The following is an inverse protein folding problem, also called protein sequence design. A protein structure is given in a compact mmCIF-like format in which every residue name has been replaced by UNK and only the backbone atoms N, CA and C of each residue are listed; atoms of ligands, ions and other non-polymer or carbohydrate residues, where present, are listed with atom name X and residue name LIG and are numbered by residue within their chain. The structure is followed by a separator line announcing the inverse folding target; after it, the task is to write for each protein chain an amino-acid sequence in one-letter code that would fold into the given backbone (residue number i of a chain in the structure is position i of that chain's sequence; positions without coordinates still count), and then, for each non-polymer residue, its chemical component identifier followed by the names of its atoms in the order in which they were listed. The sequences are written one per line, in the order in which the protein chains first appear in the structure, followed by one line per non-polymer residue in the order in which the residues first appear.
data_IF_779351752622
#
_entry.id   IF_779351752622
#
_cell.length_a   1.000
_cell.length_b   1.000
_cell.length_c   1.000
_cell.angle_alpha   90.00
_cell.angle_beta   90.00
_cell.angle_gamma   90.00
#
_symmetry.space_group_name_H-M   'P 1'
#
loop_
_entity.id
_entity.type
_entity.pdbx_description
1 polymer ?
#
# COMPACT_ATOMS: atom_id res chain seq x y z
N UNK A 1 21.56 -9.61 4.26
CA UNK A 1 20.52 -8.68 3.98
C UNK A 1 19.31 -9.13 2.67
N UNK A 2 20.04 -9.67 1.59
CA UNK A 2 19.13 -10.57 0.84
C UNK A 2 17.67 -11.49 1.84
N UNK A 3 18.12 -12.29 2.18
CA UNK A 3 17.06 -13.23 2.99
C UNK A 3 16.32 -12.48 3.93
N UNK A 4 16.46 -11.24 4.39
CA UNK A 4 15.35 -10.36 5.21
C UNK A 4 14.37 -10.05 4.02
N UNK A 5 14.29 -9.04 3.69
CA UNK A 5 13.92 -8.71 1.81
C UNK A 5 13.18 -10.38 1.27
N UNK A 6 13.54 -11.05 1.20
CA UNK A 6 12.30 -12.51 1.05
C UNK A 6 11.71 -12.69 1.96
N UNK A 7 12.06 -12.76 3.17
CA UNK A 7 11.07 -12.80 4.24
C UNK A 7 9.77 -11.70 4.47
N UNK A 8 10.41 -10.23 4.15
CA UNK A 8 9.12 -9.47 4.13
C UNK A 8 8.51 -9.93 2.68
N UNK A 9 9.12 -10.03 1.93
CA UNK A 9 8.11 -10.45 0.45
C UNK A 9 7.26 -12.05 0.89
N UNK A 10 7.26 -12.84 1.24
CA UNK A 10 6.59 -14.15 1.67
C UNK A 10 5.77 -13.84 2.38
N UNK A 11 5.17 -12.74 3.12
CA UNK A 11 4.37 -12.27 3.87
C UNK A 11 3.34 -12.28 3.03
N UNK A 12 3.40 -11.02 2.09
CA UNK A 12 2.79 -10.73 0.75
C UNK A 12 2.67 -11.88 -0.22
N UNK A 13 1.55 -13.03 -0.48
CA UNK A 13 2.07 -13.75 -1.60
C UNK A 13 1.56 -13.04 -2.96
N UNK A 14 1.42 -11.91 -2.61
CA UNK A 14 0.64 -11.41 -3.69
C UNK A 14 2.43 -10.05 -4.55
N UNK A 15 3.18 -9.90 -4.01
CA UNK A 15 4.02 -8.45 -4.17
C UNK A 15 5.02 -9.37 -5.49
N UNK A 16 5.03 -10.35 -5.87
CA UNK A 16 5.55 -11.01 -6.80
C UNK A 16 5.02 -11.71 -8.05
N UNK A 17 3.83 -11.06 -8.48
CA UNK A 17 2.89 -11.28 -9.49
C UNK A 17 2.44 -10.38 -10.45
N UNK A 18 3.19 -8.96 -10.36
CA UNK A 18 2.86 -7.87 -11.27
C UNK A 18 4.29 -8.21 -12.67
N UNK A 19 3.89 -8.35 -13.81
CA UNK A 19 4.68 -8.11 -14.37
C UNK A 19 5.47 -6.88 -14.85
N UNK A 20 6.49 -6.18 -14.74
CA UNK A 20 7.17 -5.05 -15.40
C UNK A 20 6.66 -4.45 -16.07
N UNK A 21 6.30 -5.57 -17.42
CA UNK A 21 5.94 -4.92 -18.46
C UNK A 21 3.72 -4.23 -18.53
N UNK A 22 3.34 -4.35 -17.04
CA UNK A 22 2.00 -3.69 -17.14
C UNK A 22 2.30 -2.11 -17.48
N UNK A 23 1.83 -1.69 -18.60
CA UNK A 23 1.73 -0.66 -18.71
C UNK A 23 0.09 -0.33 -18.54
N UNK A 24 -0.05 0.98 -17.51
CA UNK A 24 -1.54 1.49 -17.28
C UNK A 24 -1.64 2.87 -17.44
N UNK A 25 -2.35 3.47 -18.28
CA UNK A 25 -2.48 4.64 -19.02
C UNK A 25 -2.89 5.71 -17.80
N UNK A 26 -2.33 6.63 -17.67
CA UNK A 26 -2.97 7.86 -16.83
C UNK A 26 -1.64 7.61 -15.57
N UNK A 27 -3.04 8.30 -14.43
CA UNK A 27 -2.18 7.89 -12.80
C UNK A 27 -3.14 7.85 -11.96
N UNK A 28 -3.06 7.63 -10.69
CA UNK A 28 -3.66 7.63 -9.55
C UNK A 28 -3.77 9.18 -8.79
N UNK A 29 -4.82 9.93 -8.31
CA UNK A 29 -4.44 10.37 -7.50
C UNK A 29 -4.93 10.70 -6.30
N UNK A 30 -3.74 10.62 -5.53
CA UNK A 30 -4.03 10.74 -3.71
C UNK A 30 -4.36 11.76 -3.21
N UNK A 31 -5.60 11.29 -2.36
CA UNK A 31 -6.60 12.69 -1.32
C UNK A 31 -6.01 12.17 -0.23
N UNK A 32 -5.52 11.07 0.00
CA UNK A 32 -5.83 10.53 1.68
C UNK A 32 -5.05 11.35 2.46
N UNK A 33 -4.66 12.62 2.35
CA UNK A 33 -4.22 12.96 3.33
C UNK A 33 -5.91 14.28 3.96
N UNK A 34 -6.30 14.31 3.69
CA UNK A 34 -7.57 15.64 3.55
C UNK A 34 -8.75 14.59 3.53
N UNK A 35 -8.67 13.56 2.68
CA UNK A 35 -9.98 12.51 2.82
C UNK A 35 -9.62 11.32 3.37
N UNK A 36 -10.56 10.58 4.40
CA UNK A 36 -10.51 9.11 4.62
C UNK A 36 -11.72 8.26 3.89
N UNK A 37 -12.35 9.08 3.12
CA UNK A 37 -12.96 8.21 1.69
C UNK A 37 -13.57 9.02 0.54
N UNK A 38 -13.58 8.32 -0.81
CA UNK A 38 -13.42 8.69 -2.05
C UNK A 38 -14.65 8.29 -2.72
N UNK A 39 -15.35 8.77 -2.90
CA UNK A 39 -16.09 8.52 -4.39
C UNK A 39 -15.70 8.28 -6.02
N UNK A 40 -15.42 7.16 -6.56
CA UNK A 40 -14.31 7.07 -7.68
C UNK A 40 -14.40 6.16 -8.11
N UNK A 41 -13.67 6.22 -9.60
CA UNK A 41 -13.96 5.12 -10.57
C UNK A 41 -13.02 4.03 -10.77
N UNK A 42 -13.35 3.08 -10.70
CA UNK A 42 -12.13 1.73 -11.33
C UNK A 42 -11.70 1.94 -12.60
N UNK A 43 -10.55 2.40 -12.62
CA UNK A 43 -9.61 2.14 -13.77
C UNK A 43 -9.36 0.89 -14.52
N UNK A 44 -8.55 0.35 -13.54
CA UNK A 44 -7.60 -1.46 -14.14
C UNK A 44 -8.29 -2.19 -13.08
N UNK A 45 -8.31 -3.49 -13.81
CA UNK A 45 -8.36 -4.52 -12.56
C UNK A 45 -7.02 -5.44 -13.37
N UNK A 46 -6.54 -6.04 -12.03
CA UNK A 46 -5.25 -7.20 -12.15
C UNK A 46 -6.22 -8.13 -11.74
N UNK A 47 -6.04 -9.69 -12.54
CA UNK A 47 -6.17 -10.68 -11.71
C UNK A 47 -5.05 -11.31 -11.32
N UNK A 48 -5.14 -11.88 -10.23
CA UNK A 48 -3.72 -12.39 -9.36
C UNK A 48 -3.83 -13.98 -10.32
N UNK A 49 -4.97 -14.53 -10.36
CA UNK A 49 -4.66 -16.01 -11.28
C UNK A 49 -4.10 -16.50 -12.59
N UNK A 50 -4.13 -14.99 -13.20
CA UNK A 50 -4.03 -14.73 -14.98
C UNK A 50 -3.05 -14.20 -15.05
N UNK A 51 -2.31 -12.97 -13.94
CA UNK A 51 -1.24 -12.43 -13.75
C UNK A 51 -1.46 -11.14 -14.99
N UNK A 52 -2.35 -10.72 -15.75
CA UNK A 52 -3.02 -10.12 -16.83
C UNK A 52 -4.29 -8.95 -16.19
N UNK A 53 -4.54 -8.25 -16.76
CA UNK A 53 -5.74 -7.03 -16.73
C UNK A 53 -6.81 -7.70 -16.82
N UNK A 54 -8.31 -7.89 -16.26
CA UNK A 54 -9.36 -8.08 -16.32
C UNK A 54 -10.20 -7.28 -16.48
N UNK A 55 -11.50 -7.80 -17.21
CA UNK A 55 -12.71 -7.01 -16.97
C UNK A 55 -13.65 -7.08 -15.72
N UNK A 56 -13.16 -8.02 -14.99
CA UNK A 56 -13.99 -8.35 -14.00
C UNK A 56 -13.13 -9.56 -13.02
N UNK A 57 -13.41 -9.02 -11.52
CA UNK A 57 -12.64 -10.28 -10.64
C UNK A 57 -14.20 -10.63 -9.83
N UNK A 58 -14.38 -11.88 -9.67
CA UNK A 58 -15.50 -12.37 -8.83
C UNK A 58 -14.99 -12.65 -7.46
N UNK A 59 -16.30 -12.99 -6.96
CA UNK A 59 -16.03 -13.62 -5.34
C UNK A 59 -15.36 -14.14 -5.27
N UNK A 60 -14.36 -14.10 -4.11
CA UNK A 60 -13.13 -15.18 -3.48
C UNK A 60 -11.79 -15.03 -4.70
N UNK A 61 -12.01 -14.19 -5.38
CA UNK A 61 -10.98 -14.11 -6.44
C UNK A 61 -9.90 -12.72 -5.82
N UNK A 62 -8.50 -12.97 -5.69
CA UNK A 62 -7.60 -12.19 -5.47
C UNK A 62 -7.21 -11.23 -6.64
N UNK A 63 -7.40 -10.53 -6.52
CA UNK A 63 -6.79 -9.40 -6.98
C UNK A 63 -5.96 -7.90 -7.28
N UNK A 64 -5.79 -6.90 -8.16
CA UNK A 64 -5.43 -5.72 -7.95
C UNK A 64 -6.42 -4.89 -8.71
N UNK A 65 -6.68 -3.34 -7.72
CA UNK A 65 -8.13 -2.73 -7.96
C UNK A 65 -6.83 -1.24 -8.48
N UNK A 66 -7.02 -0.42 -9.72
CA UNK A 66 -6.35 0.70 -9.80
C UNK A 66 -7.86 1.37 -9.81
N UNK A 67 -7.61 2.30 -8.95
CA UNK A 67 -8.19 3.99 -8.66
C UNK A 67 -8.31 5.40 -9.35
N UNK A 68 -9.21 5.63 -9.80
CA UNK A 68 -8.87 7.18 -10.84
C UNK A 68 -8.10 8.23 -9.46
N UNK A 69 -8.93 8.49 -8.08
CA UNK A 69 -8.59 8.48 -6.89
C UNK A 69 -8.90 7.73 -5.73
N UNK A 70 -7.88 8.22 -4.89
CA UNK A 70 -7.68 6.95 -4.05
C UNK A 70 -7.32 7.91 -2.06
N UNK A 71 -7.84 7.25 -1.52
CA UNK A 71 -7.57 7.91 0.21
C UNK A 71 -6.53 6.79 0.49
N UNK A 72 -6.39 5.52 -0.17
CA UNK A 72 -5.19 4.64 0.13
C UNK A 72 -3.57 4.97 0.22
N UNK A 73 -2.74 5.33 1.30
CA UNK A 73 -1.60 5.73 1.47
C UNK A 73 -0.62 4.38 0.67
N UNK A 74 0.08 4.38 -0.53
CA UNK A 74 0.55 3.18 -0.81
C UNK A 74 2.14 2.95 -0.38
N UNK A 75 2.42 2.02 0.19
CA UNK A 75 4.18 1.80 0.86
C UNK A 75 4.70 2.62 -0.49
N UNK A 76 5.75 3.52 1.14
CA UNK A 76 6.69 4.50 0.27
C UNK A 76 7.28 5.01 1.83
N UNK A 77 8.52 4.97 1.79
CA UNK A 77 9.51 5.62 2.58
C UNK A 77 9.97 4.73 3.56
N UNK A 78 9.29 3.38 3.26
CA UNK A 78 9.32 3.02 4.43
C UNK A 78 8.12 2.30 5.43
N UNK A 79 7.44 3.28 4.94
CA UNK A 79 6.27 2.93 5.34
C UNK A 79 4.88 2.59 5.06
N UNK A 80 4.34 1.16 5.89
CA UNK A 80 3.58 0.35 5.15
C UNK A 80 2.52 1.11 4.30
N UNK A 81 1.48 0.40 3.58
CA UNK A 81 0.63 0.51 2.76
C UNK A 81 -0.91 0.72 3.51
N UNK A 82 -2.13 1.18 3.21
CA UNK A 82 -3.28 1.26 3.90
C UNK A 82 -3.91 0.11 3.93
N UNK A 83 -4.88 -0.07 4.40
CA UNK A 83 -5.56 -0.81 4.41
C UNK A 83 -7.00 -0.72 4.31
N UNK A 84 -8.61 -1.47 4.05
CA UNK A 84 -9.97 -0.89 4.26
C UNK A 84 -10.28 -1.61 3.11
N UNK A 85 -11.64 -1.10 2.59
CA UNK A 85 -12.88 -1.67 1.29
C UNK A 85 -13.02 -0.65 0.34
N UNK A 86 -12.85 -1.36 -1.08
CA UNK A 86 -13.40 -0.56 -1.68
C UNK A 86 -15.08 -1.53 -2.30
N UNK A 87 -16.27 -0.79 -2.13
CA UNK A 87 -17.12 -1.15 -2.57
C UNK A 87 -18.37 -0.28 -3.35
N UNK A 88 -19.31 -1.43 -4.34
CA UNK A 88 -19.94 -0.45 -4.98
C UNK A 88 -21.07 -1.52 -4.41
N UNK A 89 -22.64 -1.23 -6.12
CA UNK A 89 -24.08 -2.09 -6.17
C UNK A 89 -23.44 -2.93 -6.18
N UNK A 90 -23.59 -3.95 -5.22
CA UNK A 90 -23.42 -5.53 -4.84
C UNK A 90 -22.17 -6.70 -5.05
N UNK A 91 -21.44 -5.23 -4.35
CA UNK A 91 -20.00 -5.98 -4.11
C UNK A 91 -19.45 -5.16 -3.34
N UNK A 92 -18.20 -6.21 -2.45
CA UNK A 92 -16.99 -5.82 -1.73
C UNK A 92 -15.79 -6.08 -1.96
N UNK A 93 -15.03 -5.27 -2.01
CA UNK A 93 -13.14 -5.27 -1.98
C UNK A 93 -12.46 -5.39 -1.02
N UNK A 94 -11.91 -6.29 -0.33
CA UNK A 94 -11.74 -5.58 0.70
C UNK A 94 -9.38 -5.57 0.37
N UNK A 95 -9.41 -4.63 1.01
CA UNK A 95 -8.09 -4.15 0.25
C UNK A 95 -7.11 -4.72 1.46
N UNK A 96 -6.12 -5.31 1.44
CA UNK A 96 -4.95 -5.86 2.19
C UNK A 96 -4.03 -5.16 2.53
N UNK A 97 -3.49 -4.43 1.32
CA UNK A 97 -2.60 -4.26 0.95
C UNK A 97 -2.17 -2.81 -0.10
N UNK A 98 -1.70 -1.81 0.06
CA UNK A 98 -1.69 -0.59 -1.19
C UNK A 98 -0.41 -0.25 -1.70
N UNK A 99 -0.05 -0.44 -2.78
CA UNK A 99 1.55 -0.52 -3.37
C UNK A 99 1.93 0.31 -4.30
N UNK A 100 2.89 1.19 -4.85
CA UNK A 100 2.76 1.59 -5.85
C UNK A 100 3.29 0.74 -7.20
N UNK A 101 2.09 1.28 -8.20
CA UNK A 101 2.94 0.27 -9.73
C UNK A 101 3.19 1.21 -10.29
N UNK A 102 3.96 1.90 -10.98
CA UNK A 102 4.22 2.75 -11.49
C UNK A 102 3.83 4.21 -10.91
N UNK A 103 2.86 4.95 -11.62
CA UNK A 103 2.16 6.18 -11.08
C UNK A 103 1.11 6.24 -10.59
N UNK A 104 0.38 4.73 -10.18
CA UNK A 104 -0.59 4.09 -9.66
C UNK A 104 -0.43 3.71 -8.87
N UNK A 105 -1.84 3.74 -7.68
CA UNK A 105 -1.35 3.32 -6.28
C UNK A 105 -2.72 1.91 -6.76
N UNK A 106 -1.95 0.63 -6.69
CA UNK A 106 -2.68 -0.95 -6.51
C UNK A 106 -3.30 -0.75 -4.61
N UNK A 107 -4.27 -1.17 -5.48
CA UNK A 107 -5.04 -1.61 -4.22
C UNK A 107 -5.26 -3.36 -4.24
N UNK A 108 -4.37 -4.14 -3.49
CA UNK A 108 -4.25 -5.38 -3.12
C UNK A 108 -5.17 -6.37 -2.21
N UNK A 109 -5.97 -7.09 -2.85
CA UNK A 109 -7.48 -7.93 -1.93
C UNK A 109 -7.50 -8.74 -2.45
N UNK A 110 -8.73 -9.20 -1.91
CA UNK A 110 -10.27 -10.16 -2.33
C UNK A 110 -11.30 -9.71 -2.35
N UNK A 111 -11.94 -10.25 -3.61
CA UNK A 111 -13.32 -9.79 -3.61
C UNK A 111 -14.11 -10.69 -2.42
N UNK A 112 -14.44 -10.03 -1.39
CA UNK A 112 -15.47 -10.40 -0.29
C UNK A 112 -16.72 -10.79 -0.53
N UNK A 113 -17.21 -10.09 -1.49
CA UNK A 113 -18.93 -10.41 -1.89
C UNK A 113 -18.79 -10.15 -3.48
N UNK A 114 -20.01 -10.60 -4.15
CA UNK A 114 -19.90 -9.92 -5.52
C UNK A 114 -18.84 -10.09 -6.22
N UNK A 115 -19.26 -9.29 -7.67
CA UNK A 115 -18.64 -9.02 -8.77
C UNK A 115 -17.83 -7.44 -9.04
N UNK A 116 -16.80 -7.05 -9.04
CA UNK A 116 -15.97 -6.14 -9.41
C UNK A 116 -16.36 -6.08 -11.16
N UNK A 117 -16.47 -4.86 -11.82
CA UNK A 117 -16.14 -4.58 -12.98
C UNK A 117 -15.57 -3.20 -13.31
N UNK A 118 -14.57 -3.18 -14.41
CA UNK A 118 -13.95 -1.87 -14.55
C UNK A 118 -14.59 -1.36 -14.92
N UNK A 119 -14.57 0.18 -15.10
CA UNK A 119 -15.36 1.21 -15.01
C UNK A 119 -16.49 1.61 -14.15
N UNK A 120 -16.51 0.91 -13.44
CA UNK A 120 -17.43 0.61 -12.26
C UNK A 120 -17.23 2.27 -11.17
N UNK A 121 -18.37 3.17 -11.14
CA UNK A 121 -17.99 3.77 -10.17
C UNK A 121 -18.00 3.23 -8.47
N UNK A 122 -17.53 3.59 -7.56
CA UNK A 122 -17.44 2.65 -6.07
C UNK A 122 -17.13 4.06 -5.22
N UNK A 123 -16.93 3.16 -3.60
CA UNK A 123 -16.85 3.96 -2.67
C UNK A 123 -15.69 3.36 -2.24
N UNK A 124 -14.60 4.34 -1.58
CA UNK A 124 -13.00 3.44 -0.84
C UNK A 124 -12.95 4.19 -0.18
N UNK A 125 -13.16 3.08 0.86
CA UNK A 125 -12.98 3.36 2.27
C UNK A 125 -11.91 3.20 3.44
N UNK A 126 -11.06 3.50 3.26
CA UNK A 126 -9.86 3.72 4.47
C UNK A 126 -9.96 2.99 5.52
N UNK A 127 -9.46 2.00 6.13
CA UNK A 127 -9.80 1.75 7.38
C UNK A 127 -8.74 2.80 8.52
N UNK A 128 -9.42 3.49 9.22
CA UNK A 128 -8.65 4.32 10.48
C UNK A 128 -8.16 4.21 11.25
N UNK A 129 -8.97 3.05 11.82
CA UNK A 129 -8.01 2.33 13.00
C UNK A 129 -7.04 1.61 12.80
N UNK A 130 -6.67 1.12 11.23
CA UNK A 130 -5.16 0.78 11.66
C UNK A 130 -4.51 1.88 11.04
N UNK A 131 -4.55 2.88 10.58
CA UNK A 131 -4.16 4.43 9.94
C UNK A 131 -3.83 4.74 11.66
N UNK A 132 -4.95 5.14 12.29
CA UNK A 132 -4.06 5.43 13.57
C UNK A 132 -3.00 4.53 13.93
N UNK A 133 -2.71 3.45 14.27
CA UNK A 133 -1.66 2.66 14.84
C UNK A 133 -0.50 2.78 13.53
N UNK A 134 -0.38 3.49 13.09
CA UNK A 134 0.92 3.65 12.09
C UNK A 134 1.32 5.48 12.38
N UNK A 135 0.27 6.22 12.54
CA UNK A 135 0.58 7.62 12.79
C UNK A 135 1.64 8.01 13.74
N UNK A 136 1.43 7.34 15.45
CA UNK A 136 2.56 7.24 15.95
C UNK A 136 4.25 6.73 15.79
N UNK A 137 3.97 5.84 14.92
CA UNK A 137 5.37 5.28 14.66
C UNK A 137 5.71 6.02 13.57
N UNK A 138 5.46 6.23 12.54
CA UNK A 138 5.78 7.61 11.50
C UNK A 138 6.49 8.72 12.28
N UNK A 139 5.98 9.30 13.35
CA UNK A 139 6.51 10.61 13.93
C UNK A 139 7.94 10.28 14.72
N UNK A 140 7.50 8.67 15.75
CA UNK A 140 8.35 8.18 16.91
C UNK A 140 9.81 8.09 15.39
N UNK A 141 9.94 7.53 14.38
CA UNK A 141 10.77 7.36 13.54
C UNK A 141 11.43 8.51 13.12
N UNK A 142 11.06 9.95 13.03
CA UNK A 142 11.43 11.21 13.16
C UNK A 142 11.82 11.57 14.07
N UNK A 143 11.54 11.83 15.16
CA UNK A 143 11.99 11.73 16.66
C UNK A 143 13.53 10.98 16.98
N UNK A 144 13.18 9.75 16.54
CA UNK A 144 14.49 8.76 16.97
C UNK A 144 15.73 9.32 16.34
N UNK A 145 15.13 9.45 14.60
CA UNK A 145 16.24 10.05 13.52
C UNK A 145 16.95 11.32 14.27
N UNK A 146 16.17 12.45 14.79
CA UNK A 146 16.34 13.44 15.33
C UNK A 146 17.52 13.20 16.39
N UNK A 147 16.66 12.24 17.29
CA UNK A 147 17.76 12.21 18.35
C UNK A 147 19.21 11.26 18.71
N UNK A 148 19.12 10.68 17.52
CA UNK A 148 20.10 9.73 17.22
C UNK A 148 21.56 10.96 16.38
N UNK A 149 20.98 11.32 15.80
CA UNK A 149 22.18 12.72 14.80
C UNK A 149 22.30 13.53 16.30
N UNK A 150 21.43 14.17 16.79
CA UNK A 150 22.09 14.74 18.33
C UNK A 150 23.12 14.29 19.33
N UNK A 151 23.05 12.75 19.58
CA UNK A 151 23.70 12.11 20.26
C UNK A 151 24.81 11.67 19.38
N UNK A 152 25.03 11.19 18.95
CA UNK A 152 25.83 10.38 17.80
C UNK A 152 26.90 11.43 17.20
N UNK A 153 25.67 12.29 16.65
CA UNK A 153 26.80 13.16 15.37
C UNK A 153 25.90 13.56 14.14
N UNK A 154 26.17 14.44 13.28
CA UNK A 154 25.51 14.34 12.04
C UNK A 154 25.82 13.54 11.41
N UNK A 155 27.04 12.25 11.04
CA UNK A 155 27.10 11.76 10.03
C UNK A 155 26.18 10.53 10.21
N UNK A 156 25.02 10.74 10.94
CA UNK A 156 24.45 9.03 11.42
C UNK A 156 23.11 9.65 9.91
N UNK A 157 23.57 8.70 9.23
CA UNK A 157 22.81 8.85 8.10
C UNK A 157 21.37 7.53 7.81
N UNK A 158 20.33 7.37 7.53
CA UNK A 158 19.13 6.75 7.39
C UNK A 158 19.50 5.59 6.49
N UNK A 159 20.03 4.29 6.58
CA UNK A 159 20.06 2.94 5.26
C UNK A 159 18.84 2.12 5.14
N UNK A 160 17.67 2.60 6.01
CA UNK A 160 16.23 2.04 6.03
C UNK A 160 15.59 2.23 7.17
N UNK A 161 14.39 2.19 6.61
CA UNK A 161 13.33 1.92 7.93
C UNK A 161 12.02 1.29 7.69
N UNK A 162 10.88 0.53 8.58
CA UNK A 162 10.01 0.19 8.44
C UNK A 162 9.41 1.02 9.47
N UNK A 163 8.00 0.98 8.80
CA UNK A 163 6.97 1.87 10.03
C UNK A 163 5.47 1.17 9.91
N UNK A 164 5.20 0.38 10.93
CA UNK A 164 4.30 -0.36 10.87
C UNK A 164 3.44 -0.02 12.35
N UNK A 165 1.69 -0.84 12.12
CA UNK A 165 1.34 -1.21 12.77
C UNK A 165 1.78 -1.02 14.45
N UNK A 166 2.31 -1.65 14.63
CA UNK A 166 3.32 -2.53 15.68
C UNK A 166 4.32 -2.18 16.06
N UNK A 167 4.77 -1.78 15.05
CA UNK A 167 6.76 -1.42 14.92
C UNK A 167 7.42 -0.57 14.36
N UNK A 168 8.08 0.08 14.89
CA UNK A 168 9.14 0.74 13.89
C UNK A 168 10.38 0.54 13.64
N UNK A 169 11.13 0.46 12.32
CA UNK A 169 12.66 -0.06 12.48
C UNK A 169 13.14 1.11 12.19
N UNK A 170 14.51 1.02 12.30
CA UNK A 170 15.48 2.64 11.47
C UNK A 170 16.87 1.81 11.62
N UNK A 171 17.58 1.57 10.41
CA UNK A 171 18.27 1.15 10.14
C UNK A 171 19.72 2.20 9.70
N UNK A 172 20.92 2.72 10.50
CA UNK A 172 21.92 4.02 9.92
C UNK A 172 22.95 3.48 10.45
N UNK A 173 23.82 4.34 9.34
CA UNK A 173 25.34 4.40 9.84
C UNK A 173 25.83 4.70 10.92
N UNK A 174 26.87 3.84 11.46
CA UNK A 174 27.47 4.76 12.44
C UNK A 174 29.04 3.81 12.60
N UNK A 175 30.04 4.82 12.56
CA UNK A 175 31.31 4.28 12.29
C UNK A 175 32.15 4.40 13.24
N UNK A 176 31.85 4.23 14.62
CA UNK A 176 32.26 4.22 15.65
C UNK A 176 31.95 2.74 16.41
N UNK A 177 32.94 2.54 17.10
CA UNK A 177 32.82 1.06 17.76
C UNK A 177 32.46 1.27 19.33
#
# INVERSE_FOLDING_TARGET
MLQQKERARSSSSFSSVLPESLSIEGSTEFIGYEHKNANTKIVELISSTKEIKSETLVEDEEGVVILEETPFYAESGGQIGDRGTISGKGFVFDVLDTQKIGDHHGHFGVVREGNLKKDTKVKAHRDESFRQKIVPNHSATHLLQAALKKTLGDHIEQKGSLVGENRLRFDFSHSEQ
#
